data_IF_839242638761
#
_entry.id   IF_839242638761
#
_cell.length_a   1.000
_cell.length_b   1.000
_cell.length_c   1.000
_cell.angle_alpha   90.00
_cell.angle_beta   90.00
_cell.angle_gamma   90.00
#
_symmetry.space_group_name_H-M   'P 1'
#
loop_
_entity.id
_entity.type
_entity.pdbx_description
1 polymer ?
#
# COMPACT_ATOMS: atom_id res chain seq x y z
N UNK A 1 25.83 -15.05 -17.42
CA UNK A 1 26.07 -13.20 -16.77
C UNK A 1 25.14 -13.67 -15.41
N UNK A 2 25.83 -13.23 -14.36
CA UNK A 2 25.31 -13.28 -13.09
C UNK A 2 23.90 -11.76 -13.48
N UNK A 3 22.56 -12.53 -13.48
CA UNK A 3 21.65 -11.47 -13.12
C UNK A 3 21.78 -10.59 -12.45
N UNK A 4 21.51 -9.53 -12.69
CA UNK A 4 21.68 -8.13 -11.66
C UNK A 4 20.08 -8.57 -11.15
N UNK A 5 19.96 -8.42 -9.64
CA UNK A 5 18.70 -8.66 -9.30
C UNK A 5 17.81 -7.62 -9.63
N UNK A 6 16.66 -7.78 -9.58
CA UNK A 6 15.57 -7.21 -10.05
C UNK A 6 14.84 -6.44 -8.62
N UNK A 7 15.17 -4.85 -8.42
CA UNK A 7 14.71 -4.42 -7.34
C UNK A 7 12.91 -4.72 -7.42
N UNK A 8 12.43 -4.80 -8.61
CA UNK A 8 10.76 -4.87 -8.66
C UNK A 8 10.23 -6.30 -8.13
N UNK A 9 11.12 -7.32 -9.20
CA UNK A 9 10.83 -9.08 -8.77
C UNK A 9 11.05 -9.04 -7.23
N UNK A 10 11.97 -9.02 -6.35
CA UNK A 10 12.30 -8.97 -5.67
C UNK A 10 10.74 -8.50 -4.57
N UNK A 11 10.60 -7.19 -4.76
CA UNK A 11 9.54 -6.73 -3.87
C UNK A 11 8.18 -7.41 -4.17
N UNK A 12 8.01 -7.85 -5.45
CA UNK A 12 6.92 -8.62 -5.95
C UNK A 12 6.60 -9.72 -5.27
N UNK A 13 7.79 -10.77 -4.69
CA UNK A 13 8.10 -12.11 -4.80
C UNK A 13 8.00 -12.16 -3.18
N UNK A 14 8.13 -11.21 -2.61
CA UNK A 14 8.11 -10.91 -1.41
C UNK A 14 6.85 -10.43 -0.90
N UNK A 15 5.95 -9.63 -1.32
CA UNK A 15 4.97 -9.35 -0.99
C UNK A 15 3.99 -10.48 -1.32
N UNK A 16 4.07 -11.26 -2.54
CA UNK A 16 3.13 -12.65 -2.59
C UNK A 16 3.91 -13.51 -1.49
N UNK A 17 5.09 -14.13 -1.04
CA UNK A 17 5.70 -14.43 0.35
C UNK A 17 4.70 -14.13 1.32
N UNK A 18 4.35 -12.66 1.60
CA UNK A 18 4.11 -12.17 3.28
C UNK A 18 2.79 -12.07 2.61
N UNK A 19 1.75 -12.43 1.63
CA UNK A 19 0.30 -12.54 1.44
C UNK A 19 -0.13 -14.01 2.25
N UNK A 20 1.02 -15.35 1.88
CA UNK A 20 0.55 -16.42 2.29
C UNK A 20 -0.08 -16.56 3.47
N UNK A 21 0.13 -15.56 4.52
CA UNK A 21 -0.33 -16.18 5.84
C UNK A 21 -1.95 -15.75 6.24
N UNK A 22 -2.64 -14.75 4.78
CA UNK A 22 -3.83 -14.75 4.86
C UNK A 22 -4.48 -13.66 5.71
N UNK A 23 -3.73 -12.67 6.87
CA UNK A 23 -4.46 -12.66 8.10
C UNK A 23 -4.24 -10.92 7.63
N UNK A 24 -3.38 -10.56 7.08
CA UNK A 24 -2.58 -9.07 7.03
C UNK A 24 -2.97 -8.31 5.29
N UNK A 25 -3.13 -7.15 5.39
CA UNK A 25 -3.29 -6.24 4.28
C UNK A 25 -1.68 -5.93 4.20
N UNK A 26 -1.27 -5.99 2.97
CA UNK A 26 -0.16 -5.94 2.30
C UNK A 26 -0.48 -4.90 1.34
N UNK A 27 0.76 -3.33 1.38
CA UNK A 27 0.67 -2.80 0.08
C UNK A 27 1.79 -2.77 -0.43
N UNK A 28 2.29 -2.01 -1.20
CA UNK A 28 3.39 -1.02 -2.14
C UNK A 28 3.39 0.41 -2.62
N UNK A 29 4.60 0.57 -1.91
CA UNK A 29 4.54 1.86 -2.95
C UNK A 29 3.76 2.92 -2.13
N UNK A 30 4.06 2.88 -0.63
CA UNK A 30 3.08 4.16 -0.50
C UNK A 30 3.91 4.90 0.76
N UNK A 31 3.26 6.69 0.44
CA UNK A 31 4.27 8.13 0.82
C UNK A 31 3.60 7.58 2.57
N UNK A 32 4.96 7.92 3.02
CA UNK A 32 4.97 7.66 4.38
C UNK A 32 5.84 9.12 5.22
N UNK A 33 5.26 10.40 4.52
CA UNK A 33 5.70 11.21 5.35
C UNK A 33 4.70 12.47 5.80
N UNK A 34 4.54 13.14 6.82
CA UNK A 34 3.84 13.88 7.61
C UNK A 34 4.18 15.95 6.78
N UNK A 35 5.11 15.95 7.22
CA UNK A 35 5.38 17.83 6.84
C UNK A 35 5.53 17.96 5.39
N UNK A 36 6.23 16.73 4.57
CA UNK A 36 6.90 16.92 3.29
C UNK A 36 6.23 15.93 2.38
N UNK A 37 4.76 16.11 2.13
CA UNK A 37 3.89 15.15 1.69
C UNK A 37 4.56 14.57 0.19
N UNK A 38 4.96 13.36 -0.06
CA UNK A 38 5.49 13.06 -1.22
C UNK A 38 6.75 12.48 -0.93
N UNK A 39 7.75 13.06 0.12
CA UNK A 39 9.37 13.07 0.00
C UNK A 39 9.91 12.06 0.73
N UNK A 40 9.07 10.91 1.33
CA UNK A 40 9.47 9.90 1.54
C UNK A 40 7.97 8.31 1.12
N UNK A 41 8.69 7.46 0.74
CA UNK A 41 7.74 6.28 -0.29
C UNK A 41 8.32 4.99 0.80
N UNK A 42 7.29 4.50 1.59
CA UNK A 42 7.64 3.04 2.40
C UNK A 42 7.57 1.89 0.96
N UNK A 43 8.42 0.91 1.08
CA UNK A 43 8.74 0.01 -0.25
C UNK A 43 7.16 -0.57 0.18
N UNK A 44 7.61 -1.38 0.56
CA UNK A 44 6.11 -2.34 1.16
C UNK A 44 5.65 -1.84 2.51
N UNK A 45 4.00 -2.40 2.77
CA UNK A 45 3.53 -1.92 4.12
C UNK A 45 2.55 -3.05 4.38
N UNK A 46 2.60 -3.59 5.71
CA UNK A 46 2.01 -4.44 6.57
C UNK A 46 0.84 -3.83 6.78
N UNK A 47 -0.78 -4.25 6.93
CA UNK A 47 -1.40 -3.53 8.09
C UNK A 47 -2.37 -4.97 8.73
N UNK A 48 -1.81 -4.98 10.20
CA UNK A 48 -2.25 -5.77 10.98
C UNK A 48 -4.37 -5.64 11.18
N UNK A 49 -5.06 -6.27 10.71
CA UNK A 49 -6.25 -5.90 10.99
C UNK A 49 -6.76 -5.96 12.85
N UNK A 50 -7.35 -4.87 12.96
CA UNK A 50 -7.88 -4.33 14.30
C UNK A 50 -9.22 -5.24 14.48
N UNK A 51 -9.85 -5.00 15.79
CA UNK A 51 -11.08 -5.31 15.90
C UNK A 51 -12.31 -5.06 14.89
N UNK A 52 -12.29 -4.26 14.73
CA UNK A 52 -13.10 -3.36 13.72
C UNK A 52 -12.74 -3.33 12.26
N UNK A 53 -12.06 -4.40 11.72
CA UNK A 53 -12.02 -4.68 10.29
C UNK A 53 -13.03 -4.77 10.06
N UNK A 54 -13.89 -6.07 10.25
CA UNK A 54 -15.16 -6.29 9.59
C UNK A 54 -16.02 -4.88 9.44
N UNK A 55 -16.21 -4.29 10.20
CA UNK A 55 -17.32 -2.91 10.08
C UNK A 55 -16.35 -1.85 8.83
N UNK A 56 -14.92 -1.88 8.75
CA UNK A 56 -14.23 -1.30 7.69
C UNK A 56 -14.93 -1.43 6.37
N UNK A 57 -14.15 -2.63 6.35
CA UNK A 57 -14.55 -3.67 5.18
C UNK A 57 -15.82 -3.82 4.53
N UNK A 58 -16.78 -3.39 5.38
CA UNK A 58 -18.43 -3.32 4.98
C UNK A 58 -18.59 -2.20 4.14
N UNK A 59 -17.51 -1.04 4.38
CA UNK A 59 -18.14 0.24 3.73
C UNK A 59 -17.91 0.03 2.89
N UNK A 60 -16.51 -0.01 1.94
CA UNK A 60 -16.76 0.15 0.93
C UNK A 60 -14.74 -1.13 0.43
N UNK A 61 -14.76 -1.15 -0.73
CA UNK A 61 -13.27 -1.91 -0.60
C UNK A 61 -11.99 -0.91 -1.14
N UNK A 62 -12.79 0.37 -1.47
CA UNK A 62 -11.73 1.57 -1.94
C UNK A 62 -10.97 2.03 -0.32
N UNK A 63 -10.13 3.26 -0.36
CA UNK A 63 -9.59 4.04 0.30
C UNK A 63 -10.38 5.38 0.84
N UNK A 64 -10.74 4.99 1.70
CA UNK A 64 -11.91 6.29 2.19
C UNK A 64 -11.26 7.65 2.35
N UNK A 65 -10.99 9.31 1.98
CA UNK A 65 -10.33 9.95 1.94
C UNK A 65 -10.69 10.85 3.67
N UNK A 66 -8.89 10.84 4.29
CA UNK A 66 -8.94 10.98 5.63
C UNK A 66 -9.80 12.45 5.76
N UNK A 67 -10.10 13.36 5.33
CA UNK A 67 -10.71 14.99 5.07
C UNK A 67 -12.21 14.32 5.26
N UNK A 68 -12.64 12.72 4.27
CA UNK A 68 -14.08 12.61 4.71
C UNK A 68 -13.98 11.88 6.29
N UNK A 69 -13.42 11.52 6.71
CA UNK A 69 -13.05 10.65 7.83
C UNK A 69 -12.99 11.76 9.00
N UNK A 70 -12.19 12.99 8.50
CA UNK A 70 -11.97 14.00 9.63
C UNK A 70 -13.22 14.90 9.99
N UNK A 71 -13.80 15.21 8.75
CA UNK A 71 -15.38 16.04 8.57
C UNK A 71 -16.32 16.02 9.55
N UNK A 72 -16.69 16.90 10.31
CA UNK A 72 -17.52 17.19 11.18
C UNK A 72 -19.05 16.53 10.55
N UNK A 73 -19.18 15.00 9.79
CA UNK A 73 -20.23 14.66 9.20
C UNK A 73 -20.72 13.29 9.83
N UNK A 74 -21.91 13.46 10.91
CA UNK A 74 -21.99 12.23 11.56
C UNK A 74 -23.29 11.30 11.00
N UNK A 75 -23.30 10.39 11.60
CA UNK A 75 -24.38 9.36 10.76
C UNK A 75 -25.72 9.87 10.92
N UNK A 76 -25.81 10.72 11.96
CA UNK A 76 -27.16 11.05 12.32
C UNK A 76 -28.25 12.54 11.37
N UNK A 77 -27.38 13.33 11.18
CA UNK A 77 -28.22 14.34 10.63
C UNK A 77 -27.24 14.76 9.07
N UNK A 78 -28.10 14.88 8.34
CA UNK A 78 -27.41 15.83 6.93
C UNK A 78 -26.89 16.92 7.46
N UNK A 79 -25.61 17.49 6.91
CA UNK A 79 -25.00 18.65 7.18
C UNK A 79 -24.61 19.39 6.00
N UNK A 80 -24.58 20.43 5.81
CA UNK A 80 -24.13 21.66 4.52
C UNK A 80 -22.65 20.89 4.43
N UNK A 81 -22.12 20.68 3.22
CA UNK A 81 -20.89 19.88 2.88
C UNK A 81 -20.18 21.25 2.84
N UNK A 82 -19.67 22.24 2.65
CA UNK A 82 -19.54 23.32 2.47
C UNK A 82 -19.05 23.61 4.30
N UNK A 83 -19.57 23.72 5.42
CA UNK A 83 -19.33 24.19 6.38
C UNK A 83 -18.79 22.55 7.34
N UNK A 84 -19.14 22.09 6.96
CA UNK A 84 -18.23 20.84 7.65
C UNK A 84 -17.02 20.06 7.44
N UNK A 85 -16.69 20.85 6.55
CA UNK A 85 -14.81 20.53 6.16
C UNK A 85 -13.70 21.88 6.88
N UNK A 86 -12.75 21.18 7.64
CA UNK A 86 -11.40 21.54 7.91
C UNK A 86 -10.68 22.00 7.02
N UNK A 87 -10.26 22.18 5.84
CA UNK A 87 -9.64 22.00 4.68
C UNK A 87 -9.57 23.02 3.63
N UNK A 88 -8.54 23.32 2.43
CA UNK A 88 -8.80 23.87 1.34
C UNK A 88 -10.29 23.64 0.40
N UNK A 89 -11.35 24.78 -0.26
CA UNK A 89 -12.48 24.14 -0.48
C UNK A 89 -12.31 22.94 -1.26
N UNK A 90 -11.24 23.36 -2.50
CA UNK A 90 -11.01 22.23 -3.60
C UNK A 90 -10.94 20.47 -2.87
N UNK A 91 -9.88 20.87 -1.62
CA UNK A 91 -9.77 19.43 -1.34
C UNK A 91 -10.90 18.39 -0.24
N UNK A 92 -11.99 19.34 0.23
CA UNK A 92 -13.39 19.14 1.06
C UNK A 92 -14.39 19.07 -0.11
N UNK A 93 -14.12 19.91 -1.33
CA UNK A 93 -15.05 19.00 -2.75
C UNK A 93 -14.45 17.77 -3.12
N UNK A 94 -13.16 17.46 -3.10
CA UNK A 94 -12.59 16.54 -3.72
C UNK A 94 -13.04 15.05 -3.05
N UNK A 95 -12.82 15.92 -1.36
CA UNK A 95 -12.76 14.57 -0.50
C UNK A 95 -14.39 14.33 -0.39
N UNK A 96 -16.06 15.17 -0.29
CA UNK A 96 -16.78 15.05 -0.22
C UNK A 96 -17.30 14.30 -1.73
N UNK A 97 -17.23 14.37 -2.87
CA UNK A 97 -17.59 13.97 -4.42
C UNK A 97 -16.94 11.91 -3.97
N UNK A 98 -15.69 12.16 -3.77
CA UNK A 98 -15.04 10.72 -3.53
C UNK A 98 -15.79 9.91 -2.07
N UNK A 99 -16.06 10.47 -0.84
CA UNK A 99 -16.91 10.03 -0.51
C UNK A 99 -18.39 9.22 -0.60
N UNK A 100 -18.72 10.27 -1.41
CA UNK A 100 -20.42 9.50 -1.81
C UNK A 100 -20.31 8.88 -2.72
N UNK A 101 -19.24 8.86 -3.93
CA UNK A 101 -19.03 7.62 -4.97
C UNK A 101 -18.44 6.28 -4.48
N UNK A 102 -18.06 6.41 -3.21
CA UNK A 102 -17.32 5.11 -2.44
C UNK A 102 -18.39 4.90 -1.65
N UNK A 103 -19.82 5.52 -1.34
CA UNK A 103 -20.55 4.96 -0.43
C UNK A 103 -20.29 5.00 0.90
N UNK A 104 -19.15 6.17 1.45
CA UNK A 104 -19.23 6.94 2.46
C UNK A 104 -20.17 7.40 3.55
N UNK A 105 -20.54 8.51 2.23
CA UNK A 105 -21.16 9.46 2.47
C UNK A 105 -22.78 9.27 1.69
N UNK A 106 -23.92 9.52 2.10
CA UNK A 106 -25.10 9.92 1.14
C UNK A 106 -25.08 11.43 1.35
N UNK A 107 -25.97 11.80 0.11
CA UNK A 107 -25.64 13.03 -0.56
C UNK A 107 -27.39 13.47 -0.74
N UNK A 108 -27.61 14.46 0.21
CA UNK A 108 -29.28 15.06 0.00
C UNK A 108 -29.44 16.25 -0.50
N UNK A 109 -30.16 16.42 -1.39
CA UNK A 109 -30.65 18.20 -1.71
C UNK A 109 -31.60 18.78 -1.52
N UNK A 110 -31.26 19.75 -0.54
CA UNK A 110 -32.14 20.65 0.45
C UNK A 110 -31.37 22.18 -0.07
N UNK A 111 -33.01 22.48 -0.83
CA UNK A 111 -32.97 24.43 -1.51
C UNK A 111 -31.75 24.26 -2.44
N UNK A 112 -31.90 23.39 -2.96
CA UNK A 112 -30.58 23.52 -4.38
C UNK A 112 -28.74 23.70 -3.65
N UNK A 113 -28.94 23.14 -2.33
CA UNK A 113 -27.58 22.60 -1.66
C UNK A 113 -27.32 21.69 -1.49
N UNK A 114 -26.57 21.28 -1.26
CA UNK A 114 -26.02 19.80 -0.51
C UNK A 114 -25.78 19.25 0.77
N UNK A 115 -26.09 18.75 0.96
CA UNK A 115 -26.19 17.95 2.71
C UNK A 115 -25.42 16.74 2.52
N UNK A 116 -24.73 16.29 3.33
CA UNK A 116 -24.36 14.76 3.42
C UNK A 116 -24.43 14.36 4.96
N UNK A 117 -24.22 13.14 4.97
CA UNK A 117 -24.50 12.09 5.67
C UNK A 117 -23.47 10.99 5.70
N UNK A 118 -22.78 10.49 6.81
CA UNK A 118 -22.20 9.20 6.97
C UNK A 118 -23.23 7.62 7.10
N UNK A 119 -22.75 7.01 6.06
CA UNK A 119 -23.50 6.16 6.49
C UNK A 119 -23.30 4.96 7.56
N UNK A 120 -21.65 5.15 7.72
CA UNK A 120 -21.20 4.39 8.77
C UNK A 120 -20.50 5.26 10.17
N UNK A 121 -20.14 4.95 11.19
CA UNK A 121 -19.44 5.43 11.77
C UNK A 121 -17.96 5.02 11.54
N UNK A 122 -17.06 6.12 11.22
CA UNK A 122 -15.52 5.54 10.87
C UNK A 122 -14.88 4.15 11.88
N UNK A 123 -14.46 3.12 11.77
CA UNK A 123 -14.29 2.72 12.86
C UNK A 123 -12.48 2.49 13.37
N UNK A 124 -12.61 2.40 14.68
CA UNK A 124 -11.14 1.90 14.65
C UNK A 124 -10.65 0.36 14.37
N UNK A 125 -9.93 0.38 13.04
CA UNK A 125 -9.91 -0.82 12.20
C UNK A 125 -8.61 -2.05 12.37
N UNK A 126 -7.62 -1.12 12.30
CA UNK A 126 -6.04 -1.80 12.35
C UNK A 126 -5.36 -1.26 13.24
N UNK A 127 -4.01 -2.27 13.90
CA UNK A 127 -3.37 -2.43 14.79
C UNK A 127 -2.19 -1.74 14.79
N UNK A 128 -1.20 -2.86 14.14
CA UNK A 128 0.31 -2.53 13.88
C UNK A 128 0.49 -1.99 12.78
N UNK A 129 1.01 -1.49 12.10
CA UNK A 129 1.86 -1.07 10.68
C UNK A 129 3.32 -1.80 10.58
N UNK A 130 3.34 -1.81 9.88
CA UNK A 130 5.11 -2.58 9.50
C UNK A 130 5.36 -2.00 8.21
N UNK A 131 6.72 -1.34 8.30
CA UNK A 131 7.62 -0.87 7.08
C UNK A 131 8.28 -1.79 6.45
N UNK A 132 8.31 -2.17 5.47
CA UNK A 132 9.25 -3.67 4.77
C UNK A 132 10.00 -2.28 3.70
N UNK A 133 11.63 -1.99 3.75
CA UNK A 133 12.24 -1.38 2.58
C UNK A 133 13.10 -2.64 1.91
N UNK A 134 12.94 -2.27 0.84
CA UNK A 134 13.28 -3.55 0.15
C UNK A 134 14.99 -3.10 -1.04
N UNK A 135 15.96 -3.49 -0.19
CA UNK A 135 17.85 -4.02 -0.98
C UNK A 135 17.76 -5.13 -0.48
N UNK A 136 17.41 -5.71 -2.64
CA UNK A 136 18.31 -6.38 -2.50
C UNK A 136 19.63 -6.70 -2.37
N UNK A 137 20.48 -6.00 -2.81
CA UNK A 137 22.25 -5.98 -3.00
C UNK A 137 22.37 -4.53 -1.86
N UNK A 138 22.98 -4.77 -1.37
CA UNK A 138 23.84 -3.76 -0.23
C UNK A 138 25.23 -3.71 -0.33
N UNK A 139 25.33 -4.37 -1.33
CA UNK A 139 26.91 -3.82 -2.46
C UNK A 139 26.41 -2.22 -2.76
N UNK A 140 25.39 -2.32 -2.80
CA UNK A 140 24.81 -0.71 -3.49
C UNK A 140 23.75 -0.38 -3.09
N UNK A 141 23.64 0.35 -1.57
CA UNK A 141 22.72 0.73 -0.83
C UNK A 141 22.24 2.01 -1.17
N UNK A 142 22.75 3.01 -2.14
CA UNK A 142 22.15 4.68 -2.37
C UNK A 142 21.95 4.86 -0.73
N UNK A 143 20.76 5.77 -0.60
CA UNK A 143 20.19 6.73 0.48
C UNK A 143 19.90 5.46 1.45
N UNK A 144 19.57 4.04 1.54
CA UNK A 144 19.54 3.45 2.33
C UNK A 144 19.44 3.97 4.00
N UNK A 145 20.48 4.00 4.28
CA UNK A 145 21.07 4.40 5.66
C UNK A 145 20.23 5.91 5.98
N UNK A 146 19.65 6.53 5.11
CA UNK A 146 19.21 8.25 5.25
C UNK A 146 17.70 7.79 5.43
N UNK A 147 17.38 6.84 4.52
CA UNK A 147 15.91 6.39 4.48
C UNK A 147 15.82 5.84 5.88
N UNK A 148 16.56 4.92 6.28
CA UNK A 148 15.91 4.07 7.59
C UNK A 148 15.94 4.69 9.10
N UNK A 149 16.96 5.28 8.88
CA UNK A 149 16.80 6.93 10.04
C UNK A 149 15.96 7.43 10.10
N UNK A 150 15.78 7.96 8.64
CA UNK A 150 14.09 8.77 8.94
C UNK A 150 13.06 8.06 9.42
N UNK A 151 12.85 6.81 9.24
CA UNK A 151 11.46 6.27 9.20
C UNK A 151 11.85 6.14 10.89
N UNK A 152 13.20 5.49 11.83
CA UNK A 152 12.91 5.41 12.95
C UNK A 152 12.63 6.74 13.66
N UNK A 153 13.27 7.83 13.26
CA UNK A 153 13.10 8.75 13.77
C UNK A 153 11.90 9.40 13.82
N UNK A 154 11.39 9.39 12.49
CA UNK A 154 9.29 9.84 12.59
C UNK A 154 8.92 9.02 13.55
N UNK A 155 9.07 7.30 13.36
CA UNK A 155 8.57 6.67 13.89
C UNK A 155 6.92 6.38 13.37
N UNK A 156 6.59 6.51 12.03
CA UNK A 156 5.19 6.50 11.34
C UNK A 156 4.53 5.13 11.40
N UNK A 157 5.42 4.05 11.42
CA UNK A 157 5.34 3.05 11.50
C UNK A 157 5.41 2.30 13.13
N UNK A 158 4.72 1.03 13.20
CA UNK A 158 5.04 0.60 15.03
C UNK A 158 6.48 -0.19 14.63
N UNK A 159 7.35 -0.72 13.75
CA UNK A 159 8.23 -1.59 13.09
C UNK A 159 8.73 -1.13 11.51
N UNK A 160 9.94 -1.02 11.73
CA UNK A 160 10.87 -1.16 9.93
C UNK A 160 11.61 -2.58 9.74
N UNK A 161 11.29 -2.89 8.70
CA UNK A 161 12.32 -4.21 8.38
C UNK A 161 13.08 -3.56 7.44
N UNK A 162 14.48 -4.10 6.84
CA UNK A 162 14.85 -3.79 5.50
C UNK A 162 14.96 -5.45 5.34
N UNK A 163 14.57 -5.86 4.33
CA UNK A 163 14.66 -6.86 3.52
C UNK A 163 15.80 -7.29 2.35
N UNK A 164 16.68 -8.26 2.52
CA UNK A 164 17.64 -7.95 1.52
C UNK A 164 17.86 -9.50 0.70
N UNK A 165 18.56 -9.92 -0.37
CA UNK A 165 18.99 -10.94 -0.70
C UNK A 165 20.37 -11.07 -0.31
N UNK A 166 21.30 -9.97 0.07
CA UNK A 166 22.45 -9.89 0.82
C UNK A 166 23.14 -10.52 1.57
N UNK A 167 24.34 -11.14 1.52
CA UNK A 167 24.60 -11.87 2.82
C UNK A 167 24.75 -10.59 3.58
N UNK A 168 24.07 -11.05 5.02
CA UNK A 168 24.47 -9.61 6.10
C UNK A 168 25.48 -9.74 6.99
N UNK A 169 26.40 -8.97 6.74
CA UNK A 169 27.94 -9.23 7.50
C UNK A 169 27.21 -8.30 8.90
N UNK A 170 28.27 -8.16 10.07
CA UNK A 170 28.38 -7.38 10.93
C UNK A 170 28.49 -5.69 10.40
N UNK A 171 29.92 -5.93 9.32
CA UNK A 171 29.90 -4.11 9.15
C UNK A 171 28.56 -3.75 8.19
N UNK A 172 27.54 -4.29 7.80
CA UNK A 172 26.09 -4.25 7.34
C UNK A 172 25.19 -3.75 8.26
N UNK A 173 25.48 -4.25 9.70
CA UNK A 173 24.25 -4.09 10.87
C UNK A 173 25.20 -2.69 11.63
N UNK A 174 26.27 -2.57 11.56
CA UNK A 174 26.68 -1.38 12.24
C UNK A 174 26.23 -0.30 11.25
N UNK A 175 25.68 -0.05 10.05
CA UNK A 175 25.33 1.20 9.68
C UNK A 175 23.59 1.14 9.13
N UNK A 176 23.16 -0.01 9.46
CA UNK A 176 21.48 -0.07 10.03
C UNK A 176 21.13 0.34 11.31
N UNK A 177 20.11 1.56 11.99
CA UNK A 177 19.84 1.78 13.06
C UNK A 177 19.48 0.37 13.91
N UNK A 178 19.68 0.52 15.29
CA UNK A 178 19.40 -0.82 16.07
C UNK A 178 17.84 -1.23 16.23
N UNK A 179 17.13 -0.24 15.91
CA UNK A 179 15.55 -0.28 16.02
C UNK A 179 15.24 -1.54 15.17
N UNK A 180 15.67 -1.22 13.53
CA UNK A 180 15.36 -1.46 12.23
C UNK A 180 15.67 -3.65 12.23
N UNK A 181 14.68 -4.15 11.69
CA UNK A 181 14.85 -5.60 11.95
C UNK A 181 15.87 -5.80 10.40
N UNK A 182 16.07 -6.68 10.27
CA UNK A 182 16.77 -6.99 8.89
C UNK A 182 16.28 -8.28 8.66
N UNK A 183 15.93 -9.07 7.85
CA UNK A 183 15.57 -10.09 7.17
C UNK A 183 16.19 -10.20 6.16
N UNK A 184 16.78 -11.13 5.55
CA UNK A 184 17.21 -12.02 4.55
C UNK A 184 16.44 -13.02 3.98
N UNK A 185 16.34 -12.53 2.53
CA UNK A 185 15.05 -13.33 1.33
C UNK A 185 16.06 -14.00 0.39
N UNK A 186 15.87 -15.47 0.41
CA UNK A 186 16.56 -16.37 -0.58
C UNK A 186 15.51 -17.20 -0.72
N UNK A 187 15.58 -17.80 -1.98
CA UNK A 187 14.91 -18.92 -2.88
C UNK A 187 15.51 -19.57 -2.00
N UNK A 188 14.67 -20.83 -1.70
CA UNK A 188 15.82 -22.36 -2.04
C UNK A 188 15.41 -22.89 -3.24
N UNK A 189 16.42 -23.68 -3.57
CA UNK A 189 16.32 -23.96 -4.91
C UNK A 189 15.49 -25.14 -4.74
N UNK A 190 14.72 -26.23 -3.71
CA UNK A 190 14.12 -27.12 -4.01
C UNK A 190 12.63 -26.36 -3.24
N UNK A 191 12.60 -25.60 -2.46
CA UNK A 191 11.04 -24.65 -2.33
C UNK A 191 10.85 -23.79 -3.66
N UNK A 192 9.39 -23.82 -3.73
CA UNK A 192 8.74 -23.35 -4.51
C UNK A 192 8.05 -21.99 -3.91
N UNK A 193 8.76 -21.45 -2.77
CA UNK A 193 8.63 -20.23 -2.00
C UNK A 193 10.10 -19.45 -2.14
N UNK A 194 9.88 -17.96 -1.46
CA UNK A 194 10.87 -17.55 -0.61
C UNK A 194 10.99 -17.80 0.67
N UNK A 195 12.17 -18.14 0.92
CA UNK A 195 12.02 -18.19 2.83
C UNK A 195 12.91 -17.01 3.20
N UNK A 196 12.60 -16.49 4.36
CA UNK A 196 12.92 -15.54 5.11
C UNK A 196 13.49 -15.80 6.42
N UNK A 197 15.19 -15.45 6.10
CA UNK A 197 15.41 -15.88 7.32
C UNK A 197 15.82 -14.49 8.40
N UNK A 198 15.26 -14.37 9.58
CA UNK A 198 15.25 -13.73 10.71
C UNK A 198 16.44 -13.10 11.03
N UNK A 199 17.50 -12.08 10.48
CA UNK A 199 18.75 -11.87 11.05
C UNK A 199 18.84 -10.94 12.26
N UNK A 200 17.70 -10.08 12.53
CA UNK A 200 17.50 -9.19 13.31
C UNK A 200 16.38 -8.66 13.74
N UNK A 201 15.63 -8.90 14.58
CA UNK A 201 14.34 -8.88 14.77
C UNK A 201 13.70 -7.36 14.71
N UNK A 202 13.09 -6.56 14.41
CA UNK A 202 12.79 -5.41 14.66
C UNK A 202 12.48 -5.01 16.16
N UNK A 203 12.72 -4.01 16.41
CA UNK A 203 12.27 -2.99 17.74
C UNK A 203 11.10 -2.21 17.17
N UNK A 204 9.65 -2.42 18.02
CA UNK A 204 8.55 -1.37 18.14
C UNK A 204 9.39 0.23 18.67
N UNK A 205 8.43 0.91 17.08
CA UNK A 205 8.46 2.81 17.46
C UNK A 205 7.73 3.12 18.55
N UNK A 206 7.92 4.34 18.71
CA UNK A 206 7.33 5.24 19.58
C UNK A 206 6.26 6.16 18.75
N UNK A 207 5.62 5.47 18.12
CA UNK A 207 4.47 6.22 17.29
C UNK A 207 3.77 6.93 17.77
N UNK A 208 3.25 7.09 19.30
CA UNK A 208 2.77 7.88 20.24
C UNK A 208 3.05 8.99 20.83
N UNK A 209 4.45 8.85 20.47
CA UNK A 209 5.50 9.90 20.93
C UNK A 209 5.42 11.14 19.89
N UNK A 210 5.94 12.35 20.02
CA UNK A 210 6.30 13.28 19.03
C UNK A 210 7.66 12.34 18.25
N UNK A 211 7.58 12.85 16.64
CA UNK A 211 8.99 12.01 15.76
C UNK A 211 9.26 13.58 15.09
N UNK A 212 10.39 13.10 14.40
CA UNK A 212 11.29 14.07 13.90
C UNK A 212 11.39 13.65 12.35
N UNK A 213 10.80 14.71 11.34
CA UNK A 213 11.11 14.43 10.30
C UNK A 213 11.87 15.06 9.50
N UNK A 214 13.26 14.57 9.17
CA UNK A 214 14.17 15.26 7.82
C UNK A 214 13.34 15.59 7.09
N UNK A 215 13.83 17.07 6.46
CA UNK A 215 13.23 17.38 5.10
C UNK A 215 14.29 17.67 4.54
N UNK A 216 15.12 18.98 3.48
CA UNK A 216 15.83 19.07 2.85
C UNK A 216 17.25 19.03 3.76
N UNK A 217 18.15 18.59 2.73
CA UNK A 217 19.39 18.21 3.62
C UNK A 217 20.41 19.01 2.60
N UNK A 218 21.15 20.23 3.47
CA UNK A 218 22.02 20.87 2.80
C UNK A 218 23.87 20.08 3.65
N UNK A 219 24.81 20.68 2.58
CA UNK A 219 26.24 20.28 3.24
C UNK A 219 26.37 21.14 4.40
N UNK A 220 26.20 20.15 5.53
CA UNK A 220 26.59 20.51 7.28
C UNK A 220 25.07 20.78 8.12
N UNK A 221 23.95 20.70 7.07
CA UNK A 221 22.61 21.13 7.78
C UNK A 221 21.41 20.00 7.04
N UNK A 222 21.01 19.78 8.18
CA UNK A 222 19.13 19.19 7.59
C UNK A 222 18.28 20.32 8.39
N UNK A 223 17.27 20.30 7.42
CA UNK A 223 16.44 21.18 7.84
C UNK A 223 14.85 19.64 8.55
N UNK A 224 14.14 19.71 9.36
CA UNK A 224 13.59 18.92 10.07
C UNK A 224 12.21 19.31 10.71
N UNK A 225 11.30 18.77 10.69
CA UNK A 225 9.89 19.32 11.36
C UNK A 225 9.99 18.04 12.57
N UNK A 226 9.21 18.72 13.93
CA UNK A 226 8.98 18.20 14.56
C UNK A 226 7.41 17.84 14.67
N UNK A 227 7.26 16.67 14.51
CA UNK A 227 6.00 16.46 14.58
C UNK A 227 5.18 15.53 15.58
N UNK A 228 4.07 15.60 15.37
CA UNK A 228 3.57 16.08 16.77
C UNK A 228 2.58 14.19 16.92
N UNK A 229 2.36 13.74 18.04
CA UNK A 229 1.80 12.08 18.00
C UNK A 229 0.02 12.48 16.81
N UNK A 230 -0.53 13.14 17.24
CA UNK A 230 -2.05 13.53 16.50
C UNK A 230 -1.62 13.51 14.57
N UNK A 231 -0.51 14.44 14.86
CA UNK A 231 -0.39 14.45 13.00
C UNK A 231 0.22 13.00 12.40
N UNK A 232 0.99 12.50 13.38
CA UNK A 232 1.30 10.85 12.74
C UNK A 232 0.21 9.75 13.06
N UNK A 233 -1.23 9.75 13.91
CA UNK A 233 -1.98 9.49 13.95
C UNK A 233 -2.87 9.44 12.64
N UNK A 234 -2.85 10.76 12.18
CA UNK A 234 -4.02 11.12 11.30
C UNK A 234 -3.06 10.60 10.11
N UNK A 235 -1.55 10.55 9.67
CA UNK A 235 -0.90 9.71 8.89
C UNK A 235 -0.82 8.32 8.81
N UNK A 236 -0.52 7.68 9.63
CA UNK A 236 -0.98 6.73 10.13
C UNK A 236 -2.37 5.91 9.21
N UNK A 237 -3.50 6.60 10.25
CA UNK A 237 -5.05 6.18 9.17
C UNK A 237 -5.00 6.74 7.75
N UNK A 238 -4.24 7.19 7.48
CA UNK A 238 -4.24 7.69 5.84
C UNK A 238 -3.47 6.76 4.78
N UNK A 239 -2.38 6.07 5.93
CA UNK A 239 -1.71 5.19 5.14
C UNK A 239 -2.00 3.54 5.01
N UNK A 240 -2.69 3.34 6.38
CA UNK A 240 -3.50 1.92 6.71
C UNK A 240 -4.61 1.90 5.46
N UNK A 241 -5.65 3.09 5.32
CA UNK A 241 -6.94 3.45 4.43
C UNK A 241 -6.32 3.34 2.85
N UNK A 242 -4.84 3.69 2.65
CA UNK A 242 -4.36 3.46 1.03
C UNK A 242 -3.75 1.78 0.95
N UNK A 243 -3.64 1.74 2.02
CA UNK A 243 -2.86 -0.11 1.97
C UNK A 243 -4.03 -0.67 1.51
N UNK A 244 -5.45 -0.88 2.60
CA UNK A 244 -6.50 -1.07 1.94
C UNK A 244 -6.51 -0.81 0.66
N UNK A 245 -7.04 -0.03 0.34
CA UNK A 245 -7.83 0.91 -1.31
C UNK A 245 -6.46 0.06 -1.96
N UNK A 246 -5.94 0.45 -2.08
CA UNK A 246 -4.08 0.20 -3.47
C UNK A 246 -3.94 -1.40 -3.25
N UNK A 247 -3.31 -2.17 -1.89
CA UNK A 247 -2.89 -3.29 -2.22
C UNK A 247 -1.13 -3.02 -2.94
N UNK A 248 -1.32 -4.36 -3.21
CA UNK A 248 0.47 -4.93 -3.72
C UNK A 248 0.26 -5.04 -5.07
N UNK A 249 -0.86 -5.64 -5.71
CA UNK A 249 -1.08 -5.55 -7.34
C UNK A 249 -1.30 -4.73 -8.07
N UNK A 250 -0.49 -3.94 -7.71
CA UNK A 250 -0.31 -2.77 -9.03
C UNK A 250 0.19 -2.68 -10.47
N UNK A 251 0.71 -3.90 -10.57
CA UNK A 251 1.59 -4.17 -12.31
C UNK A 251 0.92 -4.58 -13.14
N UNK A 252 1.36 -4.37 -14.66
CA UNK A 252 0.37 -4.98 -15.60
C UNK A 252 1.18 -6.19 -16.37
N UNK A 253 0.29 -6.58 -17.21
CA UNK A 253 1.12 -8.11 -17.56
C UNK A 253 1.48 -7.58 -18.87
N UNK A 254 2.75 -7.99 -19.56
CA UNK A 254 3.71 -7.31 -20.93
C UNK A 254 3.31 -7.52 -21.98
N UNK A 255 2.93 -7.31 -23.06
CA UNK A 255 2.40 -7.31 -24.22
C UNK A 255 3.79 -8.37 -25.31
N UNK A 256 4.12 -9.10 -24.53
CA UNK A 256 5.16 -10.09 -25.21
C UNK A 256 4.74 -11.84 -25.06
N UNK A 257 5.34 -12.09 -26.43
CA UNK A 257 4.67 -13.62 -25.92
C UNK A 257 5.82 -14.49 -25.50
N UNK A 258 7.34 -13.60 -24.80
CA UNK A 258 8.44 -14.17 -23.76
C UNK A 258 7.43 -14.15 -22.41
N UNK A 259 6.58 -13.17 -22.47
CA UNK A 259 6.06 -12.53 -20.94
C UNK A 259 4.57 -13.45 -20.49
N UNK A 260 4.63 -13.99 -19.35
CA UNK A 260 3.16 -14.90 -19.50
C UNK A 260 2.85 -15.04 -17.77
N UNK A 261 1.56 -15.09 -17.30
CA UNK A 261 1.22 -14.86 -16.11
C UNK A 261 1.97 -16.59 -15.17
N UNK A 262 2.38 -16.34 -14.20
CA UNK A 262 3.12 -17.32 -13.20
C UNK A 262 3.06 -17.19 -11.66
N UNK A 263 2.19 -18.12 -11.42
CA UNK A 263 1.58 -18.21 -9.48
C UNK A 263 2.58 -18.67 -8.97
N UNK A 264 3.92 -18.91 -9.44
CA UNK A 264 5.05 -20.29 -8.70
C UNK A 264 4.96 -19.42 -7.09
N UNK A 265 5.37 -18.23 -7.46
CA UNK A 265 5.86 -17.35 -6.51
C UNK A 265 4.54 -17.20 -5.27
N UNK A 266 3.34 -18.03 -5.58
CA UNK A 266 2.31 -17.61 -4.61
C UNK A 266 1.85 -16.66 -4.66
N UNK A 267 1.88 -16.22 -6.22
CA UNK A 267 0.66 -15.14 -6.57
C UNK A 267 0.84 -14.66 -7.78
N UNK A 268 -0.29 -14.34 -8.56
CA UNK A 268 -0.09 -14.37 -10.30
C UNK A 268 0.78 -13.22 -10.48
N UNK A 269 1.83 -13.20 -10.85
CA UNK A 269 3.26 -12.53 -11.29
C UNK A 269 3.62 -12.52 -12.82
N UNK A 270 4.13 -11.59 -13.63
CA UNK A 270 4.13 -11.52 -14.84
C UNK A 270 5.95 -12.03 -15.13
N UNK A 271 5.93 -13.07 -15.28
CA UNK A 271 7.30 -13.73 -16.04
C UNK A 271 7.81 -13.81 -17.42
N UNK A 272 8.54 -13.56 -17.10
CA UNK A 272 9.57 -13.41 -18.70
C UNK A 272 10.41 -14.45 -18.80
N UNK A 273 10.28 -15.51 -19.47
CA UNK A 273 11.03 -16.78 -19.71
C UNK A 273 12.19 -16.02 -20.17
N UNK A 274 12.36 -15.39 -21.40
CA UNK A 274 13.78 -14.84 -22.13
C UNK A 274 14.72 -14.24 -20.85
N UNK A 275 13.56 -13.45 -19.72
CA UNK A 275 15.05 -13.14 -18.68
C UNK A 275 14.93 -14.17 -17.27
N UNK A 276 14.03 -15.24 -17.17
CA UNK A 276 13.89 -15.77 -16.23
C UNK A 276 13.89 -15.49 -14.85
N UNK A 277 12.83 -14.08 -14.92
CA UNK A 277 12.36 -14.04 -14.03
C UNK A 277 10.78 -13.12 -14.14
N UNK A 278 10.37 -12.52 -13.14
CA UNK A 278 9.85 -11.58 -12.65
C UNK A 278 10.30 -10.32 -13.45
N UNK A 279 9.31 -9.46 -14.21
CA UNK A 279 9.51 -8.21 -14.95
C UNK A 279 8.60 -6.84 -14.38
N UNK A 280 9.15 -5.55 -14.81
CA UNK A 280 7.81 -4.75 -14.97
C UNK A 280 7.95 -4.32 -16.64
N UNK A 281 6.33 -4.36 -16.65
CA UNK A 281 5.93 -4.17 -18.05
C UNK A 281 6.18 -2.97 -18.70
N UNK A 282 6.57 -1.67 -17.31
CA UNK A 282 6.74 -0.72 -18.22
C UNK A 282 8.15 -0.55 -18.08
N UNK A 283 8.82 -0.94 -17.82
CA UNK A 283 10.49 -0.53 -17.87
C UNK A 283 11.52 -1.46 -18.40
N UNK A 284 10.64 -2.95 -18.70
CA UNK A 284 11.75 -4.06 -18.83
C UNK A 284 11.28 -4.94 -19.85
N UNK A 285 10.08 -4.95 -20.20
CA UNK A 285 9.47 -6.30 -20.91
C UNK A 285 8.78 -4.94 -21.66
N UNK A 286 8.82 -4.47 -22.68
CA UNK A 286 8.76 -3.85 -23.97
C UNK A 286 9.37 -3.63 -25.32
N UNK A 287 9.00 -2.60 -25.79
CA UNK A 287 10.01 -2.61 -27.51
C UNK A 287 11.59 -2.39 -27.70
N UNK A 288 11.80 -1.67 -26.90
CA UNK A 288 13.25 -1.71 -26.44
C UNK A 288 14.38 -2.89 -25.74
N UNK A 289 13.46 -4.13 -25.10
CA UNK A 289 14.12 -4.96 -24.70
C UNK A 289 14.57 -5.95 -26.00
N UNK A 290 15.89 -6.60 -25.89
CA UNK A 290 16.29 -7.70 -26.67
C UNK A 290 15.51 -8.71 -26.99
N UNK A 291 14.59 -9.27 -25.90
CA UNK A 291 14.18 -10.44 -26.13
C UNK A 291 12.43 -10.19 -26.20
N UNK A 292 12.25 -8.77 -26.91
CA UNK A 292 10.71 -8.51 -26.93
C UNK A 292 10.31 -9.18 -28.25
N UNK A 293 8.79 -9.64 -27.67
CA UNK A 293 8.22 -10.72 -29.24
C UNK A 293 6.73 -10.57 -28.81
N UNK A 294 6.34 -9.10 -30.01
CA UNK A 294 5.04 -8.84 -29.79
C UNK A 294 3.84 -9.69 -30.12
N UNK A 295 3.21 -9.50 -29.49
CA UNK A 295 2.29 -10.89 -29.61
C UNK A 295 1.06 -10.51 -30.34
N UNK A 296 0.78 -11.34 -32.05
CA UNK A 296 -0.34 -11.10 -32.57
C UNK A 296 -1.48 -10.39 -32.18
N UNK A 297 -2.24 -9.01 -32.44
CA UNK A 297 -3.40 -8.78 -32.08
C UNK A 297 -4.86 -10.18 -32.15
N UNK A 298 -4.67 -11.10 -32.68
CA UNK A 298 -5.59 -12.15 -33.23
C UNK A 298 -5.11 -13.23 -31.99
N UNK A 299 -4.30 -13.54 -31.54
CA UNK A 299 -4.06 -14.81 -31.05
C UNK A 299 -5.05 -14.72 -29.93
N UNK A 300 -5.20 -16.12 -29.47
CA UNK A 300 -6.11 -17.07 -28.37
C UNK A 300 -5.19 -16.58 -27.25
N UNK A 301 -3.85 -16.25 -27.24
CA UNK A 301 -3.05 -15.96 -25.96
C UNK A 301 -3.06 -14.52 -25.65
N UNK A 302 -3.79 -13.42 -26.57
CA UNK A 302 -4.09 -12.64 -26.07
C UNK A 302 -5.12 -12.05 -25.21
N UNK A 303 -5.94 -13.38 -25.27
CA UNK A 303 -7.15 -13.47 -24.05
C UNK A 303 -6.65 -14.30 -22.62
N UNK A 304 -6.16 -14.82 -22.85
CA UNK A 304 -5.34 -15.57 -21.28
C UNK A 304 -4.07 -14.28 -20.36
N UNK A 305 -4.01 -13.03 -21.13
CA UNK A 305 -3.82 -12.00 -20.60
C UNK A 305 -4.62 -11.51 -19.51
N UNK A 306 -6.31 -11.00 -20.32
CA UNK A 306 -7.07 -10.48 -20.35
C UNK A 306 -7.60 -11.11 -19.33
N UNK A 307 -7.46 -12.56 -19.00
CA UNK A 307 -8.14 -12.86 -18.31
C UNK A 307 -7.95 -13.36 -16.11
N UNK A 308 -6.71 -12.02 -15.97
CA UNK A 308 -6.16 -12.19 -14.92
C UNK A 308 -6.95 -11.23 -14.44
N UNK A 309 -7.61 -11.62 -13.49
CA UNK A 309 -8.33 -10.95 -12.43
C UNK A 309 -7.85 -10.86 -11.31
N UNK A 310 -6.55 -9.70 -11.18
CA UNK A 310 -5.92 -9.82 -10.17
C UNK A 310 -7.02 -9.11 -8.85
N UNK A 311 -7.70 -8.58 -9.22
CA UNK A 311 -8.65 -7.94 -7.77
C UNK A 311 -9.56 -9.43 -7.49
N UNK A 312 -10.10 -10.33 -8.03
CA UNK A 312 -10.48 -11.37 -7.87
C UNK A 312 -9.94 -12.49 -6.88
N UNK A 313 -8.34 -12.18 -7.14
CA UNK A 313 -7.71 -12.86 -6.53
C UNK A 313 -7.10 -12.57 -5.24
N UNK A 314 -7.21 -11.44 -5.21
CA UNK A 314 -6.89 -10.42 -3.95
C UNK A 314 -8.09 -10.58 -3.03
N UNK A 315 -9.12 -10.68 -3.27
CA UNK A 315 -10.36 -11.34 -2.48
C UNK A 315 -10.70 -13.04 -1.92
N UNK A 316 -9.98 -13.54 -3.18
CA UNK A 316 -9.90 -14.35 -2.43
C UNK A 316 -8.99 -15.09 -1.96
N UNK A 317 -7.80 -14.26 -1.15
CA UNK A 317 -6.37 -14.57 -0.51
C UNK A 317 -6.50 -13.67 0.51
N UNK A 318 -7.30 -12.47 0.33
CA UNK A 318 -7.28 -11.85 1.55
C UNK A 318 -8.15 -11.28 2.41
N UNK A 319 -8.28 -10.41 3.50
CA UNK A 319 -9.19 -9.70 4.22
C UNK A 319 -9.97 -8.89 3.17
N UNK A 320 -9.05 -8.60 2.55
CA UNK A 320 -9.89 -7.09 1.83
C UNK A 320 -10.80 -7.94 1.05
N UNK A 321 -12.05 -7.25 0.83
CA UNK A 321 -13.76 -7.57 -0.02
C UNK A 321 -13.53 -6.59 -1.20
N UNK A 322 -13.79 -7.10 -2.54
CA UNK A 322 -14.27 -6.32 -3.20
C UNK A 322 -15.42 -6.05 -3.75
N UNK A 323 -16.17 -6.42 -3.12
CA UNK A 323 -17.92 -5.82 -3.20
C UNK A 323 -18.61 -6.24 -2.16
N UNK A 324 -18.13 -5.02 -1.41
CA UNK A 324 -19.06 -4.90 0.35
C UNK A 324 -20.39 -4.74 -0.42
N UNK A 325 -21.33 -5.06 0.79
CA UNK A 325 -22.63 -4.81 0.69
C UNK A 325 -23.28 -3.50 0.79
N UNK A 326 -21.96 -2.56 1.25
CA UNK A 326 -22.31 -0.86 1.43
C UNK A 326 -22.90 -0.65 2.91
N UNK A 327 -22.86 0.08 3.45
CA UNK A 327 -23.77 0.80 4.48
C UNK A 327 -24.55 1.65 4.47
N UNK A 328 -24.71 1.88 3.03
CA UNK A 328 -26.25 2.82 2.83
C UNK A 328 -27.71 2.30 3.17
N UNK A 329 -28.40 3.05 3.53
CA UNK A 329 -29.68 2.82 3.82
C UNK A 329 -30.38 2.46 2.32
N UNK A 330 -30.46 1.24 2.00
CA UNK A 330 -31.79 1.28 1.18
C UNK A 330 -32.85 1.94 1.46
N UNK A 331 -33.79 2.73 0.58
CA UNK A 331 -35.02 3.10 1.15
C UNK A 331 -35.79 2.50 0.06
N UNK A 332 -36.13 1.25 1.15
CA UNK A 332 -37.52 0.19 0.74
C UNK A 332 -38.44 1.38 1.08
N UNK A 333 -39.19 1.34 -0.39
CA UNK A 333 -40.68 2.11 0.14
C UNK A 333 -40.99 2.89 -1.25
N UNK A 334 -40.91 3.19 -2.41
CA UNK A 334 -41.12 4.46 -3.37
C UNK A 334 -41.72 3.38 -4.60
N UNK A 335 -41.72 1.99 -4.43
CA UNK A 335 -42.44 1.05 -5.14
C UNK A 335 -43.99 0.26 -4.84
N UNK A 336 -44.38 1.18 -3.49
CA UNK A 336 -45.18 0.72 -2.61
C UNK A 336 -46.74 1.88 -3.22
N UNK A 337 -46.32 2.62 -3.99
CA UNK A 337 -47.25 3.90 -4.08
C UNK A 337 -47.28 3.97 -5.56
N UNK A 338 -47.61 3.24 -6.75
CA UNK A 338 -48.11 2.80 -7.97
C UNK A 338 -49.72 2.88 -7.92
#
# INVERSE_FOLDING_TARGET
MSASVSEFAFELELCARLEERREEIVARQLGASVADPGGRILDVVRVEPGPAFDERAAITSEAIPDAAIAADVGTGRARYWKDAFDCHPDRAQRAMERACEIGFFERELRNGRDYVRQTARYPDWYDRIVGIENKPDLGRPGDLEAQLRTDVSLALVDEIVLATESYVTRAHLHRIPDEVGVWRVHRDPDASSLEIEVVREPTRLSVDRPGIEPLESHPGRTEIDVVDADAKARARRRLAERAYGKGWRTYDFPDCGSCRPDDSSGATLPYCAWKGRVVDARSECGPSCEGYDPRPSDSESAASDADVDLEAERDRRTPWVARPEGTQRRQSGLDQFG
#
